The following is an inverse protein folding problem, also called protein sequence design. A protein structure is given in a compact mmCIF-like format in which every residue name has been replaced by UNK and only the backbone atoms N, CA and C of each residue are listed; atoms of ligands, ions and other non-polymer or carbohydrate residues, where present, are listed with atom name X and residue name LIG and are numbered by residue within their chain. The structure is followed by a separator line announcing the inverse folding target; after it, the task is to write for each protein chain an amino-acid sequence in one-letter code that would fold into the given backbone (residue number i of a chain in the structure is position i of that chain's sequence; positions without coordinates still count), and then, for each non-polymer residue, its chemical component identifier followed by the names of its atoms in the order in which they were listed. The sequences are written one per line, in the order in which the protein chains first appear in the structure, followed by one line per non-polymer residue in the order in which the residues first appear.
data_IF_393513284001
#
_entry.id   IF_393513284001
#
_cell.length_a   1.000
_cell.length_b   1.000
_cell.length_c   1.000
_cell.angle_alpha   90.00
_cell.angle_beta   90.00
_cell.angle_gamma   90.00
#
_symmetry.space_group_name_H-M   'P 1'
#
loop_
_entity.id
_entity.type
_entity.pdbx_description
1 polymer ?
#
# COMPACT_ATOMS: atom_id res chain seq x y z
N UNK A 1 -3.67 -4.70 8.94
CA UNK A 1 -2.46 -4.77 10.31
C UNK A 1 -1.45 -5.62 10.45
N UNK A 2 -0.29 -5.31 10.96
CA UNK A 2 0.64 -5.94 11.14
C UNK A 2 0.29 -7.03 12.03
N UNK A 3 0.35 -8.23 12.66
CA UNK A 3 0.42 -8.97 13.53
C UNK A 3 0.61 -8.84 14.85
N UNK A 4 1.92 -8.44 15.07
CA UNK A 4 2.67 -7.57 16.10
C UNK A 4 1.84 -6.16 16.79
N UNK A 5 0.77 -5.89 15.82
CA UNK A 5 0.16 -4.27 16.18
C UNK A 5 -1.07 -5.39 17.13
N UNK A 6 -1.49 -6.10 16.98
CA UNK A 6 -2.79 -6.44 17.74
C UNK A 6 -2.17 -7.09 19.18
N UNK A 7 -1.03 -7.07 19.41
CA UNK A 7 -0.31 -7.64 20.57
C UNK A 7 -0.70 -9.32 21.12
N UNK A 8 -0.23 -9.98 21.97
CA UNK A 8 -0.52 -11.05 22.49
C UNK A 8 -2.25 -11.65 22.61
N UNK A 9 -2.52 -12.86 22.88
CA UNK A 9 -4.21 -13.48 23.72
C UNK A 9 -4.62 -12.15 24.40
N UNK A 10 -6.08 -12.05 24.38
CA UNK A 10 -6.22 -11.42 25.06
C UNK A 10 -5.42 -9.65 25.67
N UNK A 11 -4.91 -9.60 24.45
CA UNK A 11 -4.63 -7.97 24.40
C UNK A 11 -5.56 -7.25 24.00
N UNK A 12 -5.30 -5.72 24.32
CA UNK A 12 -6.42 -4.57 24.02
C UNK A 12 -6.62 -4.45 22.31
N UNK A 13 -8.08 -4.70 22.18
CA UNK A 13 -8.64 -4.17 20.89
C UNK A 13 -7.96 -2.87 20.25
N UNK A 14 -7.87 -3.07 18.99
CA UNK A 14 -7.62 -1.65 17.71
C UNK A 14 -8.67 -1.80 17.00
N UNK A 15 -8.42 -0.21 16.94
CA UNK A 15 -9.13 0.56 15.89
C UNK A 15 -8.78 0.07 14.55
N UNK A 16 -9.91 -0.21 13.34
CA UNK A 16 -9.14 -0.22 12.45
C UNK A 16 -10.08 0.36 11.33
N UNK A 17 -9.85 1.16 10.34
CA UNK A 17 -11.08 1.46 9.32
C UNK A 17 -10.63 0.95 7.90
N UNK A 18 -11.16 0.37 6.82
CA UNK A 18 -11.37 -0.67 5.82
C UNK A 18 -12.12 -0.24 4.85
N UNK A 19 -12.18 0.74 3.60
CA UNK A 19 -13.03 0.43 2.86
C UNK A 19 -14.67 1.17 3.37
N UNK A 20 -14.22 2.32 3.93
CA UNK A 20 -15.23 3.25 4.65
C UNK A 20 -15.91 2.79 5.79
N UNK A 21 -15.39 1.39 6.63
CA UNK A 21 -15.74 0.72 7.69
C UNK A 21 -15.56 0.69 8.76
N UNK A 22 -15.26 1.21 9.85
CA UNK A 22 -15.03 1.57 11.40
C UNK A 22 -15.10 0.01 11.80
N UNK A 23 -14.01 -0.87 11.92
CA UNK A 23 -14.13 -2.01 12.38
C UNK A 23 -12.90 -2.11 13.63
N UNK A 24 -12.61 -3.36 15.09
CA UNK A 24 -12.12 -3.31 15.64
C UNK A 24 -11.45 -5.00 15.34
N UNK A 25 -10.26 -4.73 15.26
CA UNK A 25 -9.49 -6.18 15.68
C UNK A 25 -9.27 -6.24 17.19
N UNK A 26 -8.89 -7.90 17.02
CA UNK A 26 -8.94 -8.35 18.48
C UNK A 26 -7.99 -9.72 18.58
N UNK A 27 -7.30 -10.02 19.28
CA UNK A 27 -6.77 -11.48 19.42
C UNK A 27 -7.19 -12.12 20.26
N UNK A 28 -8.01 -12.94 20.07
CA UNK A 28 -8.99 -13.48 21.26
C UNK A 28 -8.10 -14.73 22.05
N UNK A 29 -8.04 -15.42 22.85
CA UNK A 29 -7.64 -16.05 24.08
C UNK A 29 -6.90 -17.32 23.73
N UNK A 30 -7.46 -18.27 22.67
CA UNK A 30 -7.36 -19.03 21.46
C UNK A 30 -6.14 -18.30 20.42
N UNK A 31 -5.50 -17.08 20.61
CA UNK A 31 -4.59 -16.66 19.93
C UNK A 31 -4.93 -16.60 17.89
N UNK A 32 -6.72 -16.57 17.73
CA UNK A 32 -7.35 -16.48 16.38
C UNK A 32 -7.75 -14.52 16.50
N UNK A 33 -7.25 -14.14 15.35
CA UNK A 33 -7.79 -12.55 14.88
C UNK A 33 -9.63 -12.95 14.76
N UNK A 34 -9.92 -12.15 15.71
CA UNK A 34 -10.88 -11.12 15.14
C UNK A 34 -11.12 -9.58 14.22
N UNK A 35 -11.68 -9.37 13.69
CA UNK A 35 -12.29 -8.32 13.17
C UNK A 35 -13.95 -7.71 12.80
N UNK A 36 -13.98 -7.28 13.48
CA UNK A 36 -15.66 -7.37 14.10
C UNK A 36 -16.19 -5.93 13.58
N UNK A 37 -17.44 -5.29 13.24
CA UNK A 37 -17.74 -3.97 13.43
C UNK A 37 -17.84 -3.00 15.03
N UNK A 38 -17.35 -2.15 15.06
CA UNK A 38 -16.76 -0.91 15.81
C UNK A 38 -18.53 -1.24 16.79
N UNK A 39 -19.56 -1.20 16.58
CA UNK A 39 -20.40 -1.19 16.90
C UNK A 39 -20.91 -2.16 17.75
N UNK A 40 -21.33 -2.45 18.83
CA UNK A 40 -21.88 -3.71 19.73
C UNK A 40 -23.96 -3.31 18.82
N UNK A 41 -24.16 -4.55 18.62
CA UNK A 41 -25.21 -4.66 17.46
C UNK A 41 -26.37 -4.26 18.93
N UNK A 42 -26.17 -4.50 20.12
CA UNK A 42 -27.28 -3.70 21.39
C UNK A 42 -27.53 -2.62 21.23
N UNK A 43 -26.89 -1.68 21.10
CA UNK A 43 -27.16 -0.41 21.42
C UNK A 43 -26.32 0.58 20.76
N UNK A 44 -24.97 -0.02 19.92
CA UNK A 44 -24.40 0.85 18.95
C UNK A 44 -22.94 1.29 19.85
N UNK A 45 -23.04 0.57 21.28
CA UNK A 45 -21.27 1.42 22.07
C UNK A 45 -19.73 0.29 21.18
N UNK A 46 -19.44 1.28 21.33
CA UNK A 46 -17.69 0.99 20.80
C UNK A 46 -17.16 -0.13 21.18
N UNK A 47 -17.08 -1.01 20.88
CA UNK A 47 -16.55 -2.31 21.08
C UNK A 47 -14.95 -2.19 21.24
N UNK A 48 -14.46 -1.19 20.71
CA UNK A 48 -13.34 -0.71 21.29
C UNK A 48 -12.81 -0.36 22.60
N UNK A 49 -13.12 0.20 23.21
CA UNK A 49 -13.40 -0.05 24.77
C UNK A 49 -14.10 -1.37 25.46
N UNK A 50 -14.17 -2.30 24.63
CA UNK A 50 -14.26 -3.71 25.06
C UNK A 50 -13.34 -4.24 26.06
N UNK A 51 -13.72 -5.21 26.51
CA UNK A 51 -12.74 -6.17 27.23
C UNK A 51 -12.12 -7.53 26.39
N UNK A 52 -11.00 -7.89 26.08
CA UNK A 52 -10.66 -8.83 25.08
C UNK A 52 -10.63 -9.96 26.19
N UNK A 53 -11.48 -11.18 26.38
CA UNK A 53 -11.63 -12.21 27.41
C UNK A 53 -11.88 -13.27 27.14
N UNK A 54 -11.79 -14.42 27.68
CA UNK A 54 -12.51 -15.60 27.82
C UNK A 54 -12.95 -16.31 26.07
N UNK A 55 -12.14 -15.51 25.26
CA UNK A 55 -12.46 -16.21 23.86
C UNK A 55 -13.25 -15.10 23.00
N UNK A 56 -12.99 -14.18 23.48
CA UNK A 56 -13.98 -13.17 22.98
C UNK A 56 -13.96 -11.50 23.50
N UNK A 57 -14.77 -11.23 22.38
CA UNK A 57 -14.93 -9.47 23.03
C UNK A 57 -16.15 -9.35 23.50
N UNK A 58 -15.97 -8.24 24.95
CA UNK A 58 -16.82 -8.17 25.63
C UNK A 58 -17.28 -6.97 26.05
N UNK A 59 -18.57 -5.77 25.67
CA UNK A 59 -18.76 -4.75 25.56
C UNK A 59 -19.11 -4.73 26.55
N UNK A 60 -18.48 -3.34 26.94
CA UNK A 60 -18.08 -2.87 28.54
C UNK A 60 -19.57 -1.94 29.14
N UNK A 61 -20.77 -1.70 28.11
CA UNK A 61 -21.62 -1.01 28.35
C UNK A 61 -22.35 -2.12 28.96
N UNK A 62 -23.25 -3.47 28.50
CA UNK A 62 -24.24 -4.41 28.83
C UNK A 62 -23.60 -5.60 29.11
N UNK A 63 -22.54 -6.00 28.97
CA UNK A 63 -21.75 -7.21 28.95
C UNK A 63 -21.60 -8.37 28.14
N UNK A 64 -22.47 -8.15 27.28
CA UNK A 64 -22.55 -8.80 25.58
C UNK A 64 -20.92 -8.80 25.06
N UNK A 65 -21.03 -10.29 24.92
CA UNK A 65 -19.58 -11.07 24.64
C UNK A 65 -19.59 -11.78 22.80
N UNK A 66 -18.62 -11.26 22.27
CA UNK A 66 -18.74 -12.12 20.93
C UNK A 66 -17.57 -12.34 20.40
N UNK A 67 -17.35 -13.51 19.87
CA UNK A 67 -16.23 -14.19 19.18
C UNK A 67 -15.43 -13.99 18.13
N UNK A 68 -14.46 -14.11 17.52
CA UNK A 68 -13.48 -13.96 16.84
C UNK A 68 -14.82 -14.09 15.01
N UNK A 69 -15.71 -14.39 15.19
CA UNK A 69 -16.66 -14.76 13.87
C UNK A 69 -17.73 -14.29 14.14
N UNK A 70 -18.18 -13.04 15.45
CA UNK A 70 -19.43 -12.08 15.55
C UNK A 70 -20.12 -12.85 16.40
N UNK A 71 -20.46 -13.74 16.49
CA UNK A 71 -21.26 -14.65 17.49
C UNK A 71 -21.28 -14.30 18.58
N UNK A 72 -22.29 -14.32 19.24
CA UNK A 72 -22.88 -13.52 20.39
C UNK A 72 -22.87 -15.04 21.46
N UNK A 73 -21.62 -15.08 22.58
CA UNK A 73 -21.58 -16.06 23.23
C UNK A 73 -22.13 -15.74 24.47
N UNK A 74 -22.90 -14.42 25.07
CA UNK A 74 -22.73 -14.03 26.40
C UNK A 74 -23.97 -12.82 26.12
N UNK A 75 -25.14 -13.19 26.88
CA UNK A 75 -26.31 -11.42 26.98
C UNK A 75 -26.35 -11.75 28.39
N UNK A 76 -25.16 -11.20 29.43
CA UNK A 76 -25.58 -11.25 30.86
C UNK A 76 -26.71 -10.46 31.17
N UNK A 77 -27.65 -9.79 30.92
CA UNK A 77 -28.74 -8.50 30.74
C UNK A 77 -30.13 -9.18 30.04
N UNK A 78 -30.08 -10.78 29.71
CA UNK A 78 -30.96 -11.25 29.66
C UNK A 78 -31.60 -12.16 30.14
N UNK A 79 -32.84 -12.10 30.76
CA UNK A 79 -33.40 -13.40 31.03
C UNK A 79 -33.06 -14.88 30.42
N UNK A 80 -32.86 -15.14 29.17
CA UNK A 80 -33.71 -15.66 28.61
C UNK A 80 -31.69 -16.32 28.06
N UNK A 81 -30.90 -18.02 27.96
CA UNK A 81 -30.04 -18.08 27.51
C UNK A 81 -30.06 -18.15 26.00
N UNK A 82 -31.06 -18.14 25.34
CA UNK A 82 -31.34 -18.72 24.22
C UNK A 82 -31.45 -17.26 23.22
N UNK A 83 -31.74 -16.27 24.11
CA UNK A 83 -31.48 -14.98 23.00
C UNK A 83 -29.78 -14.80 22.69
N UNK A 84 -29.05 -15.31 23.01
CA UNK A 84 -27.94 -14.71 22.65
C UNK A 84 -27.38 -15.22 20.96
N UNK A 85 -28.03 -16.42 20.93
CA UNK A 85 -28.34 -17.17 19.64
C UNK A 85 -28.62 -17.17 18.58
N UNK A 86 -29.60 -16.06 18.91
CA UNK A 86 -30.03 -15.14 17.69
C UNK A 86 -29.28 -13.91 17.73
N UNK A 87 -28.02 -13.10 18.31
CA UNK A 87 -27.64 -12.09 18.04
C UNK A 87 -26.35 -12.74 17.59
N UNK A 88 -25.75 -11.51 16.27
CA UNK A 88 -24.60 -11.98 16.02
C UNK A 88 -23.60 -10.47 15.46
N UNK A 89 -22.53 -9.96 15.82
CA UNK A 89 -22.01 -8.87 15.53
C UNK A 89 -21.54 -8.99 14.16
N UNK A 90 -21.69 -8.05 13.27
CA UNK A 90 -21.04 -8.21 11.44
C UNK A 90 -19.48 -8.54 11.43
N UNK A 91 -19.10 -9.24 11.04
CA UNK A 91 -17.25 -9.74 11.47
C UNK A 91 -16.96 -10.29 10.03
N UNK A 92 -15.56 -9.91 9.96
CA UNK A 92 -14.83 -10.11 8.55
C UNK A 92 -14.03 -11.37 8.84
N UNK A 93 -13.90 -12.44 7.67
CA UNK A 93 -12.91 -13.38 8.35
C UNK A 93 -11.38 -12.55 7.85
N UNK A 94 -10.80 -13.53 9.06
CA UNK A 94 -9.10 -12.82 9.20
C UNK A 94 -8.40 -14.50 8.78
N UNK A 95 -7.48 -14.15 8.00
CA UNK A 95 -6.27 -14.81 8.24
C UNK A 95 -5.02 -14.38 8.77
N UNK A 96 -3.74 -14.78 9.30
CA UNK A 96 -2.90 -14.19 9.23
C UNK A 96 -1.19 -14.99 8.25
N UNK A 97 -0.68 -14.71 7.82
CA UNK A 97 0.05 -14.73 6.73
C UNK A 97 1.78 -13.52 6.83
N UNK A 98 2.55 -14.36 7.13
CA UNK A 98 3.89 -13.66 7.19
C UNK A 98 3.91 -12.60 7.65
N UNK A 99 3.15 -12.58 9.27
CA UNK A 99 3.15 -11.22 9.97
C UNK A 99 2.07 -9.94 9.35
N UNK A 100 1.35 -10.60 8.64
CA UNK A 100 0.08 -9.55 8.48
C UNK A 100 -0.98 -9.76 8.23
N UNK A 101 -1.97 -9.80 8.90
CA UNK A 101 -3.69 -9.40 9.53
C UNK A 101 -3.90 -9.52 7.86
N UNK A 102 -4.78 -10.35 6.92
CA UNK A 102 -5.79 -10.38 5.93
C UNK A 102 -6.94 -10.08 6.09
N UNK A 103 -7.74 -9.45 5.47
CA UNK A 103 -9.23 -9.75 5.95
C UNK A 103 -10.10 -9.77 4.47
N UNK A 104 -10.90 -10.55 4.32
CA UNK A 104 -12.10 -11.16 3.35
C UNK A 104 -13.27 -9.59 3.97
N UNK A 105 -13.43 -8.84 3.09
CA UNK A 105 -14.53 -7.95 3.32
C UNK A 105 -15.47 -8.31 2.62
N UNK A 106 -15.70 -9.49 1.08
CA UNK A 106 -16.82 -10.03 0.39
C UNK A 106 -17.88 -10.20 1.38
N UNK A 107 -18.65 -11.04 0.61
CA UNK A 107 -20.02 -12.24 1.03
C UNK A 107 -19.67 -12.68 1.65
N UNK A 108 -20.02 -12.86 2.99
CA UNK A 108 -19.99 -13.81 4.09
C UNK A 108 -20.31 -15.40 3.38
N UNK A 109 -21.13 -15.22 2.89
CA UNK A 109 -21.44 -16.74 1.72
C UNK A 109 -20.59 -17.41 0.89
N UNK A 110 -19.92 -15.91 0.51
CA UNK A 110 -18.79 -16.54 -0.78
C UNK A 110 -17.58 -17.34 -0.18
N UNK A 111 -16.67 -17.98 -1.12
CA UNK A 111 -15.68 -18.73 -0.47
C UNK A 111 -14.46 -17.68 -0.81
N UNK A 112 -13.53 -17.15 0.05
CA UNK A 112 -12.46 -16.20 0.15
C UNK A 112 -11.80 -16.59 -0.82
N UNK A 113 -11.06 -15.65 -1.81
CA UNK A 113 -10.16 -16.05 -2.69
C UNK A 113 -8.99 -16.62 -2.24
N UNK A 114 -7.75 -17.61 -2.64
CA UNK A 114 -6.67 -17.33 -2.21
C UNK A 114 -5.88 -15.82 -1.99
N UNK A 115 -4.94 -16.36 -0.62
CA UNK A 115 -4.19 -14.99 -0.71
C UNK A 115 -2.94 -14.95 -1.65
N UNK A 116 -3.13 -13.62 -2.21
CA UNK A 116 -1.47 -13.39 -3.22
C UNK A 116 -0.25 -14.19 -3.06
N UNK A 117 0.27 -14.06 -3.60
CA UNK A 117 1.60 -14.96 -3.52
C UNK A 117 2.55 -13.48 -4.04
N UNK A 118 2.72 -12.64 -3.24
CA UNK A 118 3.48 -11.34 -3.38
C UNK A 118 4.84 -12.06 -2.42
N UNK A 119 5.94 -11.37 -4.01
CA UNK A 119 7.27 -11.85 -3.24
C UNK A 119 8.07 -11.61 -1.83
N UNK A 120 7.15 -10.62 -1.59
CA UNK A 120 7.79 -10.14 0.12
C UNK A 120 6.74 -11.00 1.15
N UNK A 121 5.92 -11.65 0.78
CA UNK A 121 5.52 -13.03 1.51
C UNK A 121 6.00 -14.26 1.73
N UNK A 122 7.33 -14.31 1.32
CA UNK A 122 7.79 -15.56 2.02
C UNK A 122 9.59 -14.92 2.53
N UNK A 123 9.91 -14.14 2.19
CA UNK A 123 10.49 -13.57 3.09
C UNK A 123 10.96 -13.35 4.60
N UNK A 124 12.27 -14.12 5.47
CA UNK A 124 12.12 -14.32 6.11
C UNK A 124 11.62 -12.71 7.50
N UNK A 125 11.43 -12.87 8.52
CA UNK A 125 11.46 -11.65 9.14
C UNK A 125 12.44 -10.45 9.39
N UNK A 126 13.57 -11.08 9.31
CA UNK A 126 14.95 -10.37 9.99
C UNK A 126 15.05 -9.70 8.17
N UNK A 127 14.72 -10.36 7.65
CA UNK A 127 15.01 -9.80 6.07
C UNK A 127 14.08 -9.16 5.36
N UNK A 128 13.08 -8.37 5.71
CA UNK A 128 12.33 -7.43 5.76
C UNK A 128 11.84 -5.95 6.65
N UNK A 129 11.40 -4.88 6.16
CA UNK A 129 10.54 -3.88 6.88
C UNK A 129 9.91 -3.46 5.93
N UNK A 130 8.47 -2.99 7.25
CA UNK A 130 7.80 -2.62 6.73
C UNK A 130 7.61 -0.72 7.41
N UNK A 131 6.95 0.07 6.16
CA UNK A 131 6.77 1.39 6.66
C UNK A 131 5.08 1.80 6.20
N UNK A 132 4.28 2.51 6.99
CA UNK A 132 3.18 2.97 6.83
C UNK A 132 2.97 4.44 6.93
N UNK A 133 2.40 4.27 5.76
CA UNK A 133 1.95 6.17 6.19
C UNK A 133 0.46 6.07 5.69
N UNK A 134 0.28 7.35 5.89
CA UNK A 134 -0.98 7.96 5.59
C UNK A 134 -0.96 8.98 4.68
N UNK A 135 -1.90 8.70 3.42
CA UNK A 135 -2.24 10.03 2.46
C UNK A 135 -3.48 10.39 2.57
N UNK A 136 -4.10 11.58 2.48
CA UNK A 136 -4.97 12.27 2.43
C UNK A 136 -5.15 12.89 1.19
N UNK A 137 -5.87 11.45 0.40
CA UNK A 137 -6.26 11.02 -0.92
C UNK A 137 -6.96 10.08 -1.22
N UNK A 138 -7.83 10.12 -2.55
CA UNK A 138 -8.02 8.86 -2.54
C UNK A 138 -7.15 7.70 -3.03
N UNK A 139 -7.32 6.48 -2.82
CA UNK A 139 -6.45 5.21 -3.51
C UNK A 139 -5.81 5.44 -4.69
N UNK A 140 -6.46 5.43 -5.38
CA UNK A 140 -5.82 5.15 -6.95
C UNK A 140 -5.61 6.79 -7.57
N UNK A 141 -5.92 7.97 -7.16
CA UNK A 141 -4.66 9.05 -7.17
C UNK A 141 -3.68 8.80 -6.51
N UNK A 142 -3.34 8.23 -5.26
CA UNK A 142 -2.13 7.81 -4.80
C UNK A 142 -1.08 7.10 -5.10
N UNK A 143 -2.04 5.48 -5.90
CA UNK A 143 -1.25 4.44 -6.59
C UNK A 143 -0.63 5.36 -8.19
N UNK A 144 -1.68 6.12 -8.44
CA UNK A 144 -0.93 6.36 -9.94
C UNK A 144 0.42 6.77 -9.53
N UNK A 145 1.06 7.55 -9.29
CA UNK A 145 2.73 7.90 -8.47
C UNK A 145 3.63 6.74 -8.76
N UNK A 146 3.06 5.71 -8.31
CA UNK A 146 4.26 4.82 -8.81
C UNK A 146 3.99 3.86 -10.40
N UNK A 147 2.47 3.81 -10.44
CA UNK A 147 1.52 3.93 -12.19
C UNK A 147 2.83 4.55 -13.20
N UNK A 148 3.28 5.95 -12.55
CA UNK A 148 3.64 7.20 -13.25
C UNK A 148 5.01 6.96 -13.26
N UNK A 149 5.78 6.78 -14.78
CA UNK A 149 7.24 7.17 -14.43
C UNK A 149 8.50 8.56 -14.90
N UNK A 150 7.40 8.75 -15.52
CA UNK A 150 7.58 10.23 -15.96
C UNK A 150 7.87 11.25 -14.59
N UNK A 151 7.03 11.67 -13.65
CA UNK A 151 7.15 12.55 -12.42
C UNK A 151 8.48 12.45 -11.98
N UNK A 152 9.49 11.02 -12.06
CA UNK A 152 10.61 10.68 -11.10
C UNK A 152 11.78 11.64 -11.54
N UNK A 153 11.69 12.24 -12.91
CA UNK A 153 13.19 13.52 -13.19
C UNK A 153 12.46 14.88 -13.05
N UNK A 154 11.48 14.90 -12.58
CA UNK A 154 11.01 16.26 -12.02
C UNK A 154 10.81 16.33 -10.76
N UNK A 155 10.26 15.73 -9.99
CA UNK A 155 9.71 15.83 -8.51
C UNK A 155 10.52 15.63 -7.84
N UNK A 156 11.48 14.21 -7.98
CA UNK A 156 12.25 14.18 -7.17
C UNK A 156 13.75 14.50 -7.35
N UNK A 157 13.46 15.47 -8.31
CA UNK A 157 15.24 16.05 -9.02
C UNK A 157 15.59 16.55 -7.89
N UNK A 158 17.18 16.59 -7.85
CA UNK A 158 18.18 17.77 -7.30
C UNK A 158 18.69 18.45 -8.51
N UNK A 159 19.12 19.60 -8.01
CA UNK A 159 19.91 20.62 -9.03
C UNK A 159 21.58 20.57 -8.88
N UNK A 160 21.87 20.03 -9.97
CA UNK A 160 23.65 20.50 -9.80
C UNK A 160 23.92 21.57 -10.08
N UNK A 161 25.49 22.16 -9.40
CA UNK A 161 25.91 23.37 -9.54
C UNK A 161 25.57 24.08 -10.67
N UNK A 162 25.21 23.62 -12.42
CA UNK A 162 25.11 23.90 -13.28
C UNK A 162 23.65 24.29 -13.36
N UNK A 163 23.04 23.92 -12.51
CA UNK A 163 21.44 24.16 -12.83
C UNK A 163 20.50 22.80 -13.74
N UNK A 164 21.64 21.32 -14.01
CA UNK A 164 20.90 20.51 -14.30
C UNK A 164 20.32 19.52 -13.44
N UNK A 165 18.70 18.79 -13.56
CA UNK A 165 18.53 18.35 -12.89
C UNK A 165 19.34 16.98 -13.08
N UNK A 166 19.62 16.04 -11.62
CA UNK A 166 19.83 14.68 -11.15
C UNK A 166 19.00 13.96 -10.40
N UNK A 167 19.04 13.24 -10.58
CA UNK A 167 18.70 11.97 -9.64
C UNK A 167 20.41 11.19 -8.99
N UNK A 168 20.42 11.09 -7.62
CA UNK A 168 21.70 11.05 -7.32
C UNK A 168 22.31 9.77 -7.80
N UNK A 169 23.09 9.52 -8.15
CA UNK A 169 23.26 8.11 -8.50
C UNK A 169 23.56 6.99 -6.93
N UNK A 170 23.16 5.75 -7.29
CA UNK A 170 23.53 4.99 -6.08
C UNK A 170 24.01 3.92 -6.60
N UNK A 171 25.74 3.20 -5.71
CA UNK A 171 26.79 2.45 -6.05
C UNK A 171 25.97 1.10 -6.90
N UNK A 172 24.58 0.94 -6.36
CA UNK A 172 23.64 -0.63 -6.90
C UNK A 172 22.53 0.29 -8.64
N UNK A 173 23.43 1.65 -8.71
CA UNK A 173 21.84 2.10 -9.85
C UNK A 173 22.53 3.17 -10.21
N UNK A 174 23.99 2.91 -11.32
CA UNK A 174 24.85 3.98 -11.58
C UNK A 174 24.30 4.64 -12.64
N UNK A 175 23.12 3.80 -13.42
CA UNK A 175 22.17 4.17 -14.84
C UNK A 175 20.78 4.94 -14.09
N UNK A 176 20.64 5.23 -13.08
CA UNK A 176 19.50 6.06 -12.30
C UNK A 176 19.57 7.71 -12.55
N UNK A 177 20.42 8.11 -12.95
CA UNK A 177 20.37 9.68 -13.35
C UNK A 177 19.87 9.78 -14.75
N UNK A 178 19.45 8.78 -15.42
CA UNK A 178 19.03 8.91 -16.99
C UNK A 178 17.64 9.15 -17.03
N UNK A 179 17.19 9.01 -15.33
CA UNK A 179 15.27 9.46 -15.69
C UNK A 179 15.35 10.62 -15.39
N UNK A 180 16.59 11.59 -15.06
CA UNK A 180 16.69 12.90 -14.99
C UNK A 180 16.85 13.78 -16.47
N UNK A 181 17.95 12.60 -16.80
CA UNK A 181 18.20 13.24 -18.00
C UNK A 181 17.51 12.83 -19.31
N UNK A 182 16.94 11.72 -19.49
CA UNK A 182 15.56 11.42 -20.54
C UNK A 182 14.34 11.64 -19.79
N UNK A 183 13.56 12.87 -20.03
CA UNK A 183 12.13 13.13 -19.23
C UNK A 183 11.25 12.29 -20.03
N UNK A 184 11.22 12.02 -20.91
CA UNK A 184 10.21 11.29 -22.45
C UNK A 184 10.70 9.84 -22.74
N UNK A 185 10.35 9.00 -21.95
CA UNK A 185 10.52 7.64 -21.68
C UNK A 185 9.52 7.20 -22.88
N UNK A 186 10.19 6.16 -23.41
CA UNK A 186 8.89 5.35 -24.39
C UNK A 186 8.61 4.47 -23.58
N UNK A 187 7.29 4.18 -23.34
CA UNK A 187 6.12 3.08 -22.42
C UNK A 187 5.93 1.89 -23.51
N UNK A 188 6.44 0.83 -23.16
CA UNK A 188 5.44 -0.49 -23.22
C UNK A 188 4.64 -1.09 -22.37
N UNK A 189 3.76 -0.87 -22.07
CA UNK A 189 2.75 -1.23 -20.87
C UNK A 189 2.28 -2.50 -21.49
N UNK A 190 2.28 -3.68 -21.28
CA UNK A 190 1.62 -5.26 -20.84
C UNK A 190 0.64 -5.57 -20.42
N UNK A 191 -0.76 -6.26 -20.83
CA UNK A 191 -1.45 -6.70 -19.18
C UNK A 191 -0.80 -8.40 -19.30
N UNK A 192 -0.69 -8.56 -17.97
CA UNK A 192 -0.57 -10.52 -17.35
C UNK A 192 -1.89 -10.83 -16.44
N UNK A 193 -2.13 -11.39 -16.24
CA UNK A 193 -2.86 -12.53 -15.33
C UNK A 193 -3.84 -11.17 -14.20
N UNK A 194 -2.24 -11.24 -13.54
CA UNK A 194 -2.75 -10.23 -11.97
C UNK A 194 -2.71 -9.01 -12.28
N UNK A 195 -2.45 -7.96 -13.54
CA UNK A 195 -2.51 -7.00 -13.63
C UNK A 195 -1.53 -6.35 -15.03
N UNK A 196 -0.92 -5.01 -14.90
CA UNK A 196 0.11 -4.85 -15.92
C UNK A 196 1.56 -4.59 -15.43
N UNK A 197 2.49 -4.99 -16.41
CA UNK A 197 3.84 -4.63 -16.52
C UNK A 197 4.25 -3.25 -17.16
N UNK A 198 4.97 -2.23 -16.65
CA UNK A 198 5.17 -0.96 -16.96
C UNK A 198 7.04 -0.92 -17.58
N UNK A 199 6.62 -0.90 -18.80
CA UNK A 199 8.37 -0.74 -18.70
C UNK A 199 8.68 0.70 -19.86
N UNK A 200 9.58 1.11 -18.75
CA UNK A 200 10.25 2.63 -19.34
C UNK A 200 11.47 2.53 -19.42
N UNK A 201 11.35 2.71 -21.02
CA UNK A 201 12.42 2.80 -21.49
C UNK A 201 13.44 4.40 -22.05
N UNK A 202 14.48 4.42 -21.66
CA UNK A 202 15.34 5.81 -21.47
C UNK A 202 16.47 5.83 -22.44
N UNK A 203 17.30 6.62 -22.92
CA UNK A 203 18.39 6.36 -23.66
C UNK A 203 19.26 6.61 -22.90
N UNK A 204 20.16 5.73 -22.77
CA UNK A 204 21.78 5.68 -21.98
C UNK A 204 23.05 6.26 -22.90
N UNK A 205 23.88 6.13 -22.13
CA UNK A 205 25.47 6.21 -22.84
C UNK A 205 25.53 4.88 -23.77
N UNK A 206 26.49 5.41 -24.71
CA UNK A 206 26.96 4.23 -25.42
C UNK A 206 26.15 3.47 -26.58
N UNK A 207 24.83 4.73 -26.80
CA UNK A 207 23.80 4.15 -27.44
C UNK A 207 22.87 3.19 -27.49
N UNK A 208 23.08 2.30 -25.67
CA UNK A 208 22.24 1.66 -25.15
C UNK A 208 20.72 2.17 -24.32
N UNK A 209 19.60 1.23 -24.29
CA UNK A 209 18.81 1.44 -23.23
C UNK A 209 18.26 1.44 -21.94
N UNK A 210 18.49 2.29 -21.20
CA UNK A 210 18.26 2.32 -19.56
C UNK A 210 16.52 1.97 -19.45
N UNK A 211 16.19 0.30 -19.20
CA UNK A 211 14.61 0.14 -18.46
C UNK A 211 13.97 -0.02 -17.17
N UNK A 212 13.41 0.91 -16.82
CA UNK A 212 12.75 1.04 -15.72
C UNK A 212 11.49 0.42 -15.57
N UNK A 213 11.37 -0.99 -15.16
CA UNK A 213 9.81 -1.61 -14.89
C UNK A 213 9.50 -1.84 -13.87
N UNK A 214 8.43 -1.41 -14.17
CA UNK A 214 7.41 -1.55 -12.31
C UNK A 214 5.93 -2.36 -12.91
N UNK A 215 5.55 -2.61 -11.93
CA UNK A 215 4.48 -3.78 -11.57
C UNK A 215 3.24 -3.34 -11.17
N UNK A 216 2.12 -3.22 -11.99
CA UNK A 216 0.76 -2.90 -11.15
C UNK A 216 0.24 -4.04 -10.86
N UNK A 217 0.11 -5.03 -9.57
CA UNK A 217 -0.94 -5.91 -9.16
C UNK A 217 -2.28 -5.53 -8.63
N UNK A 218 -3.24 -6.12 -9.34
CA UNK A 218 -4.68 -5.97 -9.19
C UNK A 218 -5.06 -6.50 -7.66
N UNK A 219 -6.06 -5.39 -7.11
CA UNK A 219 -6.48 -4.47 -7.10
C UNK A 219 -5.65 -2.82 -6.82
N UNK A 220 -4.64 -3.50 -5.96
CA UNK A 220 -4.26 -2.34 -5.03
C UNK A 220 -2.68 -2.11 -4.55
N UNK A 221 -1.90 -3.50 -5.47
CA UNK A 221 -0.79 -3.51 -5.24
C UNK A 221 0.38 -2.65 -6.42
N UNK A 222 1.14 -2.66 -5.67
CA UNK A 222 2.50 -2.31 -7.02
C UNK A 222 3.92 -2.22 -6.22
N UNK A 223 4.50 -2.75 -7.45
CA UNK A 223 5.70 -2.78 -6.82
C UNK A 223 6.61 -2.27 -8.31
N UNK A 224 7.64 -1.15 -7.62
CA UNK A 224 8.58 -0.43 -8.27
C UNK A 224 9.98 -0.96 -7.93
N UNK A 225 11.18 -0.51 -8.80
CA UNK A 225 12.11 -1.22 -8.93
C UNK A 225 13.04 -0.59 -7.62
N UNK A 226 13.71 -1.37 -6.63
CA UNK A 226 14.22 -0.53 -5.60
C UNK A 226 16.03 -0.72 -5.69
N UNK A 227 16.87 -0.68 -4.89
CA UNK A 227 18.23 -0.23 -4.96
C UNK A 227 18.59 -1.57 -4.75
N UNK A 228 19.79 -2.07 -5.17
CA UNK A 228 20.60 -3.09 -5.33
C UNK A 228 19.75 -4.40 -5.04
N UNK A 229 20.38 -5.22 -4.16
CA UNK A 229 19.64 -5.99 -4.16
C UNK A 229 17.75 -6.32 -3.38
N UNK A 230 17.67 -5.27 -2.84
CA UNK A 230 16.30 -4.87 -1.86
C UNK A 230 15.44 -4.77 -3.61
N UNK A 231 14.15 -5.71 -2.81
CA UNK A 231 13.23 -5.52 -3.50
C UNK A 231 11.80 -4.53 -2.86
N UNK A 232 10.75 -4.10 -3.41
CA UNK A 232 9.75 -3.19 -3.09
C UNK A 232 8.16 -3.39 -3.74
N UNK A 233 7.84 -3.61 -2.86
CA UNK A 233 6.13 -3.83 -3.06
C UNK A 233 5.49 -2.22 -1.89
N UNK A 234 4.57 -2.17 -2.25
CA UNK A 234 3.18 -1.44 -1.85
C UNK A 234 2.15 -2.01 -1.77
N UNK A 235 1.30 -1.57 -1.14
CA UNK A 235 -0.30 -1.97 -1.08
C UNK A 235 -1.03 -0.17 -0.67
N UNK A 236 -1.58 -0.10 -1.89
CA UNK A 236 -2.30 1.57 -1.19
C UNK A 236 -3.68 0.92 -0.65
N UNK A 237 -3.56 1.22 0.29
CA UNK A 237 -5.27 0.40 1.30
C UNK A 237 -6.10 1.89 1.40
N UNK A 238 -7.13 1.41 0.79
CA UNK A 238 -8.06 2.61 1.19
C UNK A 238 -8.65 2.18 2.04
N UNK A 239 -8.91 3.25 3.14
CA UNK A 239 -9.27 3.31 4.67
C UNK A 239 -10.79 3.94 4.54
N UNK A 240 -10.75 4.89 3.09
CA UNK A 240 -12.79 5.35 2.65
C UNK A 240 -11.80 6.05 1.10
N UNK A 241 -12.81 6.67 1.00
CA UNK A 241 -12.93 7.03 -0.47
C UNK A 241 -11.61 8.07 -0.82
N UNK A 242 -11.48 8.88 0.46
CA UNK A 242 -10.47 10.37 0.77
C UNK A 242 -9.60 10.09 1.53
N UNK A 243 -8.75 8.82 2.32
CA UNK A 243 -7.59 8.42 2.99
C UNK A 243 -7.09 6.86 2.35
N UNK A 244 -5.73 7.15 1.99
CA UNK A 244 -5.38 5.68 1.66
C UNK A 244 -4.12 5.69 2.54
N UNK A 245 -4.04 4.41 3.50
CA UNK A 245 -3.02 3.79 4.17
C UNK A 245 -1.72 3.20 2.79
N UNK A 246 -0.52 3.91 3.14
CA UNK A 246 0.48 3.02 2.11
C UNK A 246 0.81 2.06 2.75
N UNK A 247 0.81 1.09 2.55
CA UNK A 247 1.73 0.12 2.76
C UNK A 247 3.13 -0.42 2.53
N UNK A 248 4.18 0.31 2.43
CA UNK A 248 5.56 -0.48 1.93
C UNK A 248 6.38 -1.79 2.52
N UNK A 249 6.86 -2.87 1.74
CA UNK A 249 7.33 -3.38 2.61
C UNK A 249 8.42 -3.42 1.49
N UNK A 250 9.91 -3.56 1.90
CA UNK A 250 11.17 -3.71 1.58
C UNK A 250 11.72 -5.05 1.95
N UNK A 251 12.10 -5.87 1.17
CA UNK A 251 13.01 -6.68 1.26
C UNK A 251 14.38 -7.56 0.60
N UNK A 252 14.81 -8.27 1.08
CA UNK A 252 16.08 -9.09 0.66
C UNK A 252 15.60 -10.80 0.65
N UNK A 253 15.64 -11.25 -0.58
CA UNK A 253 15.15 -12.69 -0.55
C UNK A 253 16.55 -13.37 -0.08
N UNK A 254 17.35 -13.14 0.05
CA UNK A 254 18.98 -13.90 0.80
C UNK A 254 19.49 -13.77 2.29
N UNK A 255 19.53 -12.32 2.92
CA UNK A 255 20.16 -11.86 3.52
C UNK A 255 18.85 -11.14 4.55
N UNK A 256 19.42 -11.31 5.79
CA UNK A 256 18.93 -10.37 6.79
C UNK A 256 19.53 -8.80 7.02
N UNK A 257 17.78 -7.72 6.79
CA UNK A 257 18.34 -6.10 6.88
C UNK A 257 19.10 -6.06 7.57
N UNK A 258 20.25 -5.15 8.11
CA UNK A 258 20.77 -4.21 8.84
C UNK A 258 19.90 -3.34 9.77
N UNK A 259 20.41 -3.45 10.88
CA UNK A 259 19.10 -2.61 11.76
C UNK A 259 18.89 -1.31 11.52
N UNK A 260 19.97 -0.41 10.87
CA UNK A 260 19.91 0.85 9.82
C UNK A 260 18.71 0.60 8.74
N UNK A 261 18.52 -0.73 7.79
CA UNK A 261 17.63 -0.56 7.14
C UNK A 261 16.42 -0.93 7.45
N UNK A 262 16.54 -1.61 8.71
CA UNK A 262 15.01 -2.22 9.34
C UNK A 262 14.31 -0.76 9.97
N UNK A 263 15.01 0.41 10.54
CA UNK A 263 14.53 1.17 11.23
C UNK A 263 14.62 2.75 10.29
N UNK A 264 16.00 2.53 9.64
CA UNK A 264 15.89 3.71 8.60
C UNK A 264 14.25 3.81 7.81
N UNK A 265 14.10 2.99 7.29
CA UNK A 265 12.76 3.21 6.63
C UNK A 265 11.30 2.78 7.59
N UNK A 266 10.96 2.55 8.97
CA UNK A 266 10.30 2.48 9.81
C UNK A 266 10.00 3.71 10.19
N UNK A 267 9.64 5.03 9.69
CA UNK A 267 9.41 6.16 10.17
C UNK A 267 10.50 7.27 10.25
N UNK A 268 11.93 6.89 9.50
CA UNK A 268 12.50 8.23 9.51
C UNK A 268 13.35 8.24 8.50
N UNK A 269 12.82 9.17 7.33
CA UNK A 269 13.08 9.87 6.25
C UNK A 269 13.79 11.16 7.27
N UNK A 270 15.55 11.15 7.14
CA UNK A 270 15.76 12.45 8.39
C UNK A 270 14.84 13.51 8.05
N UNK A 271 14.23 14.78 8.79
CA UNK A 271 13.67 15.78 8.60
C UNK A 271 12.03 15.31 8.08
N UNK A 272 11.18 14.31 7.86
CA UNK A 272 10.17 14.01 7.68
C UNK A 272 9.78 13.05 8.96
N UNK A 273 9.45 14.04 10.17
CA UNK A 273 8.37 13.35 10.94
C UNK A 273 7.60 12.83 10.50
N UNK A 274 6.82 11.44 11.25
CA UNK A 274 5.21 11.19 11.01
C UNK A 274 4.65 11.39 12.74
N UNK A 275 3.75 12.06 12.57
CA UNK A 275 2.79 11.53 13.66
C UNK A 275 2.40 10.28 14.33
N UNK A 276 2.76 10.02 15.46
CA UNK A 276 2.21 9.11 16.39
C UNK A 276 1.16 9.26 17.32
N UNK A 277 -0.61 9.32 16.87
CA UNK A 277 -1.44 10.41 17.07
C UNK A 277 -2.36 9.12 17.64
N UNK A 278 -1.58 7.68 18.28
CA UNK A 278 -2.29 6.88 18.84
C UNK A 278 -2.99 5.98 17.95
N UNK A 279 -3.95 5.51 18.65
CA UNK A 279 -4.88 4.52 17.80
C UNK A 279 -6.05 4.68 17.07
N UNK A 280 -6.23 6.25 16.42
CA UNK A 280 -6.90 6.72 15.99
C UNK A 280 -6.35 6.22 13.95
N UNK A 281 -7.29 5.39 13.18
CA UNK A 281 -6.77 4.89 11.95
C UNK A 281 -6.79 6.34 11.21
N UNK A 282 -7.06 7.34 11.33
CA UNK A 282 -6.81 8.15 10.37
C UNK A 282 -5.97 9.61 10.66
N UNK A 283 -5.40 9.58 11.66
CA UNK A 283 -4.38 10.06 12.19
C UNK A 283 -2.77 9.26 12.01
N UNK A 284 -2.94 8.65 12.36
CA UNK A 284 -2.13 7.50 12.09
C UNK A 284 -1.02 7.62 11.28
N UNK A 285 0.29 7.66 11.05
CA UNK A 285 1.36 7.70 10.35
C UNK A 285 1.15 9.05 9.30
N UNK A 286 0.60 9.89 9.49
CA UNK A 286 0.79 11.52 9.53
C UNK A 286 1.84 11.85 9.10
N UNK A 287 2.30 12.06 8.06
CA UNK A 287 3.89 13.33 7.49
C UNK A 287 3.44 14.67 8.49
N UNK A 288 4.39 15.02 9.36
CA UNK A 288 4.60 16.57 9.62
C UNK A 288 4.67 17.42 8.86
N UNK A 289 5.13 17.17 7.40
CA UNK A 289 4.72 18.30 5.93
C UNK A 289 3.20 17.42 5.70
N UNK A 290 2.49 18.60 5.73
CA UNK A 290 1.29 18.54 5.16
C UNK A 290 0.88 19.69 4.72
N UNK A 291 -0.51 19.60 4.48
CA UNK A 291 -1.49 20.53 3.84
C UNK A 291 -1.35 22.11 4.86
N UNK A 292 -1.70 21.65 6.10
CA UNK A 292 -1.43 22.95 7.13
C UNK A 292 -0.45 23.59 6.98
N UNK A 293 0.69 23.35 6.55
CA UNK A 293 1.96 24.20 6.80
C UNK A 293 2.81 23.48 4.80
N UNK A 294 2.17 23.93 4.04
CA UNK A 294 2.37 23.83 2.85
C UNK A 294 3.69 22.43 2.46
N UNK A 295 3.44 21.89 3.07
CA UNK A 295 4.28 20.30 3.10
C UNK A 295 5.78 21.18 3.52
N UNK A 296 6.24 22.11 3.83
CA UNK A 296 7.48 22.81 4.53
C UNK A 296 8.28 23.08 3.16
N UNK A 297 7.52 23.60 1.94
CA UNK A 297 8.07 23.86 0.80
C UNK A 297 9.10 24.86 1.38
N UNK A 298 10.67 24.72 0.92
CA UNK A 298 11.75 25.69 0.79
C UNK A 298 12.13 26.10 -0.74
N UNK A 299 11.35 27.62 -0.40
CA UNK A 299 11.65 28.22 -2.06
C UNK A 299 13.19 28.61 -1.68
N UNK A 300 14.08 28.65 -1.53
CA UNK A 300 15.58 28.59 -1.42
C UNK A 300 15.78 27.42 -2.26
N UNK A 301 15.72 26.98 -1.60
CA UNK A 301 16.31 25.49 -2.11
C UNK A 301 15.17 24.83 -3.24
N UNK A 302 14.14 25.47 -3.49
CA UNK A 302 13.41 25.34 -5.15
C UNK A 302 14.64 25.99 -6.13
N UNK A 303 15.09 27.01 -5.55
CA UNK A 303 15.66 27.70 -6.93
C UNK A 303 17.25 27.75 -6.87
N UNK A 304 17.60 26.79 -5.85
CA UNK A 304 18.99 26.46 -5.67
C UNK A 304 19.69 24.96 -5.97
N UNK A 305 18.81 24.27 -5.52
CA UNK A 305 19.23 22.63 -4.75
C UNK A 305 18.13 21.32 -5.25
N UNK A 306 16.71 21.57 -5.57
CA UNK A 306 16.08 20.52 -4.91
C UNK A 306 14.91 20.71 -6.09
N UNK A 307 14.66 20.60 -7.25
CA UNK A 307 13.55 20.87 -8.60
C UNK A 307 12.00 21.22 -7.94
N UNK A 308 11.09 20.61 -6.93
CA UNK A 308 10.73 20.97 -6.33
C UNK A 308 10.25 21.62 -5.04
N UNK A 309 11.41 21.64 -4.07
CA UNK A 309 12.06 22.34 -3.03
C UNK A 309 10.77 21.50 -1.58
N UNK A 310 10.69 20.56 -1.79
CA UNK A 310 10.17 19.76 -1.13
C UNK A 310 10.94 19.11 -0.11
N UNK A 311 10.69 18.79 1.32
CA UNK A 311 11.63 17.51 1.86
C UNK A 311 12.40 16.82 0.81
N UNK A 312 13.48 15.78 0.84
CA UNK A 312 14.18 15.24 0.64
C UNK A 312 13.84 13.66 0.84
N UNK A 313 12.39 13.63 0.99
CA UNK A 313 11.54 12.54 1.05
C UNK A 313 10.71 12.03 0.13
N UNK A 314 10.88 11.47 -0.92
CA UNK A 314 10.12 10.89 -2.06
C UNK A 314 8.71 10.84 -1.45
N UNK A 315 8.37 10.18 -0.64
CA UNK A 315 6.68 9.88 0.36
C UNK A 315 6.55 11.37 0.54
N UNK A 316 7.24 12.47 1.11
CA UNK A 316 6.57 13.53 1.19
C UNK A 316 6.63 14.25 -0.10
N UNK A 317 7.35 14.40 -0.90
CA UNK A 317 7.19 15.00 -2.13
C UNK A 317 5.96 14.59 -3.05
N UNK A 318 5.85 13.05 -2.92
CA UNK A 318 3.93 12.33 -3.51
C UNK A 318 3.31 13.24 -3.21
N UNK A 319 3.47 13.00 -1.47
CA UNK A 319 2.35 13.28 -0.92
C UNK A 319 1.58 14.98 -1.10
N UNK A 320 2.77 15.97 -1.21
CA UNK A 320 2.22 17.27 -1.69
C UNK A 320 1.79 17.52 -2.94
N UNK A 321 2.34 16.66 -4.09
CA UNK A 321 1.60 16.82 -4.98
C UNK A 321 0.14 16.02 -5.56
N UNK A 322 0.24 15.02 -4.90
CA UNK A 322 -0.98 13.72 -4.56
C UNK A 322 -2.20 14.66 -3.86
N UNK A 323 -1.93 14.97 -3.00
CA UNK A 323 -3.05 15.63 -2.06
C UNK A 323 -3.15 16.90 -2.46
N UNK A 324 -2.13 17.62 -2.87
CA UNK A 324 -2.60 18.88 -3.72
C UNK A 324 -4.37 19.00 -4.87
N UNK A 325 -4.40 18.14 -5.47
CA UNK A 325 -5.41 17.93 -6.42
C UNK A 325 -6.85 17.37 -5.92
N UNK A 326 -6.54 17.44 -4.34
CA UNK A 326 -7.70 17.37 -3.52
C UNK A 326 -7.77 16.22 -2.89
N UNK A 327 -9.42 15.78 -1.89
CA UNK A 327 -9.20 14.41 -1.34
C UNK A 327 -9.91 13.61 -2.58
N UNK A 328 -10.12 13.81 -3.23
CA UNK A 328 -10.85 13.22 -4.68
C UNK A 328 -10.87 13.66 -5.78
N UNK A 329 -9.33 13.57 -6.99
CA UNK A 329 -9.34 14.47 -7.97
C UNK A 329 -10.50 14.70 -9.14
N UNK A 330 -10.97 15.58 -9.45
CA UNK A 330 -11.77 15.73 -10.66
C UNK A 330 -10.95 15.11 -12.10
N UNK A 331 -11.42 14.04 -12.23
CA UNK A 331 -10.73 13.45 -13.49
C UNK A 331 -11.51 14.24 -14.68
N UNK A 332 -12.56 14.81 -15.01
CA UNK A 332 -13.11 15.46 -16.39
C UNK A 332 -11.96 16.72 -16.30
N UNK A 333 -11.34 17.20 -15.84
CA UNK A 333 -10.37 18.16 -16.36
C UNK A 333 -9.47 18.15 -16.53
N UNK A 334 -8.83 16.52 -16.59
CA UNK A 334 -7.42 15.82 -16.88
C UNK A 334 -7.14 15.99 -18.44
N UNK A 335 -5.60 15.96 -18.62
CA UNK A 335 -5.10 16.16 -19.92
C UNK A 335 -4.67 15.33 -20.43
N UNK A 336 -4.43 14.05 -20.55
CA UNK A 336 -3.69 12.78 -20.49
C UNK A 336 -2.82 12.75 -21.46
N UNK A 337 -2.04 12.36 -21.56
CA UNK A 337 -0.51 12.13 -23.01
C UNK A 337 -0.26 11.28 -23.33
N UNK A 338 0.44 10.85 -23.86
CA UNK A 338 2.05 9.37 -24.02
C UNK A 338 2.27 8.81 -23.16
N UNK A 339 2.71 10.07 -21.93
CA UNK A 339 3.41 9.27 -20.93
C UNK A 339 2.23 8.91 -19.93
N UNK A 340 0.79 8.92 -20.14
CA UNK A 340 -0.16 8.62 -19.06
C UNK A 340 -0.82 7.51 -19.47
N UNK A 341 0.41 7.43 -20.56
CA UNK A 341 -0.54 5.31 -21.60
C UNK A 341 -0.25 4.29 -20.01
N UNK A 342 0.22 4.45 -18.98
CA UNK A 342 0.22 3.66 -18.52
C UNK A 342 -1.05 3.57 -17.14
N UNK A 343 -0.93 5.02 -16.49
CA UNK A 343 -2.02 4.89 -16.18
C UNK A 343 -3.73 4.29 -16.56
N UNK A 344 -3.68 5.54 -17.99
CA UNK A 344 -4.93 4.73 -18.78
C UNK A 344 -5.39 3.71 -18.73
N UNK A 345 -3.97 2.77 -19.06
CA UNK A 345 -4.54 0.88 -19.25
C UNK A 345 -4.52 0.95 -17.47
N UNK A 346 -4.30 0.81 -16.70
CA UNK A 346 -4.73 0.46 -14.97
C UNK A 346 -6.08 0.85 -14.82
N UNK A 347 -6.37 2.19 -14.99
CA UNK A 347 -7.72 2.39 -15.24
C UNK A 347 -8.52 2.39 -15.37
N UNK A 348 -8.37 1.59 -16.67
CA UNK A 348 -9.16 0.46 -17.77
C UNK A 348 -9.48 -0.79 -17.33
N UNK A 349 -8.51 -1.38 -16.43
CA UNK A 349 -8.74 -2.92 -16.11
C UNK A 349 -8.72 -2.74 -14.94
N UNK A 350 -8.98 -2.08 -14.10
CA UNK A 350 -9.75 -1.87 -12.90
C UNK A 350 -11.09 -1.11 -13.28
N UNK A 351 -12.00 -0.26 -14.04
CA UNK A 351 -12.89 -0.24 -14.30
C UNK A 351 -13.79 -1.81 -15.24
N UNK A 352 -13.09 -2.07 -15.90
CA UNK A 352 -13.31 -3.50 -16.63
C UNK A 352 -13.63 -4.52 -15.64
N UNK A 353 -12.83 -4.80 -14.63
CA UNK A 353 -12.68 -5.59 -13.51
C UNK A 353 -14.22 -5.57 -12.63
N UNK A 354 -13.83 -4.22 -12.14
CA UNK A 354 -14.94 -3.45 -11.35
C UNK A 354 -17.07 -3.42 -11.80
N UNK A 355 -16.86 -3.54 -13.05
CA UNK A 355 -18.21 -3.37 -14.17
C UNK A 355 -18.35 -5.07 -13.87
N UNK A 356 -17.54 -5.91 -14.22
CA UNK A 356 -17.71 -6.89 -14.81
C UNK A 356 -18.11 -7.96 -13.19
N UNK A 357 -17.35 -7.43 -12.25
CA UNK A 357 -17.67 -8.51 -10.71
C UNK A 357 -19.40 -7.46 -10.83
N UNK A 358 -19.57 -6.17 -10.69
CA UNK A 358 -20.59 -5.94 -10.58
C UNK A 358 -22.03 -5.92 -11.32
N UNK A 359 -22.14 -6.50 -12.68
CA UNK A 359 -23.13 -6.54 -13.33
C UNK A 359 -23.26 -8.61 -13.59
N UNK A 360 -22.19 -8.91 -13.51
CA UNK A 360 -22.10 -10.53 -14.38
C UNK A 360 -21.49 -11.28 -13.24
N UNK A 361 -21.13 -10.86 -11.78
CA UNK A 361 -20.33 -11.84 -10.62
C UNK A 361 -19.02 -12.36 -11.13
N UNK A 362 -18.58 -11.61 -12.23
CA UNK A 362 -17.45 -12.51 -12.58
C UNK A 362 -16.17 -12.14 -11.87
N UNK A 363 -15.82 -12.95 -10.97
CA UNK A 363 -14.06 -12.33 -10.26
C UNK A 363 -12.78 -11.92 -11.69
N UNK A 364 -12.42 -10.66 -10.64
CA UNK A 364 -11.45 -9.84 -11.29
C UNK A 364 -10.02 -11.23 -11.79
N UNK A 365 -9.97 -10.90 -13.17
CA UNK A 365 -8.56 -11.57 -13.48
C UNK A 365 -7.62 -12.11 -12.25
N UNK A 366 -7.11 -13.03 -12.43
CA UNK A 366 -5.74 -13.68 -11.18
C UNK A 366 -6.20 -13.62 -10.32
N UNK A 367 -7.30 -13.54 -9.66
CA UNK A 367 -7.52 -13.84 -8.32
C UNK A 367 -7.53 -14.87 -7.69
N UNK A 368 -7.93 -16.06 -8.45
CA UNK A 368 -8.10 -17.62 -7.97
C UNK A 368 -6.32 -18.46 -8.46
N UNK A 369 -5.41 -17.52 -8.97
CA UNK A 369 -4.08 -17.50 -9.32
C UNK A 369 -3.05 -16.52 -8.40
N UNK A 370 -2.81 -17.15 -7.18
CA UNK A 370 -1.90 -16.59 -6.56
C UNK A 370 -0.77 -16.61 -6.92
N UNK A 371 0.17 -17.48 -7.95
CA UNK A 371 0.95 -17.37 -8.05
C UNK A 371 1.67 -16.62 -9.47
N UNK A 372 0.39 -16.10 -9.95
CA UNK A 372 0.57 -15.38 -10.82
C UNK A 372 0.73 -12.77 -10.27
N UNK A 373 0.67 -13.49 -9.01
CA UNK A 373 1.07 -12.07 -8.45
C UNK A 373 2.39 -11.93 -7.88
N UNK A 374 3.51 -12.79 -8.45
CA UNK A 374 4.91 -13.01 -8.09
C UNK A 374 5.52 -12.65 -9.10
N UNK A 375 5.49 -11.08 -9.05
CA UNK A 375 6.18 -10.47 -9.73
C UNK A 375 6.75 -8.90 -9.37
N UNK A 376 7.48 -8.20 -9.52
CA UNK A 376 8.15 -7.52 -9.26
C UNK A 376 9.28 -6.16 -10.13
N UNK A 377 9.42 -5.14 -9.55
CA UNK A 377 10.12 -3.99 -10.19
C UNK A 377 11.38 -4.50 -10.58
N UNK A 378 11.81 -4.26 -11.62
CA UNK A 378 13.51 -4.54 -11.60
C UNK A 378 14.13 -3.25 -12.69
N UNK A 379 15.22 -3.55 -12.86
CA UNK A 379 15.31 -2.15 -13.86
C UNK A 379 16.76 -2.69 -14.53
N UNK A 380 17.34 -2.22 -15.89
CA UNK A 380 17.90 -2.91 -16.50
C UNK A 380 19.08 -2.27 -17.86
N UNK A 381 20.21 -2.53 -18.04
CA UNK A 381 20.62 -1.59 -19.31
C UNK A 381 20.61 -2.72 -20.64
N UNK A 382 19.95 -2.42 -21.57
CA UNK A 382 20.51 -3.28 -22.76
C UNK A 382 20.94 -2.47 -24.12
N UNK A 383 21.29 -3.52 -24.89
CA UNK A 383 21.86 -3.10 -25.96
C UNK A 383 20.38 -2.58 -26.97
N UNK A 384 20.40 -2.05 -28.19
CA UNK A 384 19.53 -1.46 -28.99
C UNK A 384 19.09 -2.70 -29.46
N UNK A 385 17.31 -3.05 -29.61
CA UNK A 385 16.66 -4.06 -30.13
C UNK A 385 16.94 -5.39 -29.83
N UNK A 386 17.42 -5.55 -28.22
CA UNK A 386 17.34 -6.87 -27.51
C UNK A 386 15.50 -6.62 -27.22
N UNK A 387 15.11 -7.74 -27.15
CA UNK A 387 13.51 -7.89 -26.08
C UNK A 387 13.85 -7.64 -24.78
N UNK A 388 13.45 -6.84 -24.06
CA UNK A 388 13.22 -6.05 -22.76
C UNK A 388 12.21 -7.45 -21.74
N UNK A 389 11.35 -8.13 -22.03
CA UNK A 389 10.40 -9.12 -21.63
C UNK A 389 10.99 -10.11 -21.45
N UNK A 390 11.99 -10.84 -22.59
CA UNK A 390 13.14 -11.75 -22.35
C UNK A 390 14.16 -11.32 -21.62
N UNK A 391 14.61 -10.59 -21.25
CA UNK A 391 16.06 -10.24 -20.77
C UNK A 391 15.84 -10.17 -19.73
N UNK A 392 14.53 -9.33 -19.07
CA UNK A 392 14.14 -9.16 -17.60
C UNK A 392 12.73 -10.22 -17.02
N UNK A 393 12.92 -11.00 -17.57
CA UNK A 393 11.88 -12.27 -16.95
C UNK A 393 12.11 -12.65 -15.81
N UNK A 394 13.70 -13.26 -15.44
CA UNK A 394 14.32 -13.51 -14.56
C UNK A 394 14.49 -12.70 -13.59
N UNK A 395 14.33 -11.55 -13.74
CA UNK A 395 14.75 -10.19 -13.08
C UNK A 395 13.55 -9.76 -12.45
N UNK A 396 12.05 -9.90 -12.94
CA UNK A 396 10.97 -9.70 -12.81
C UNK A 396 10.03 -10.67 -11.87
N UNK A 397 10.83 -12.25 -11.91
CA UNK A 397 10.44 -13.14 -10.94
C UNK A 397 10.40 -12.46 -9.28
N UNK A 398 9.48 -12.63 -8.40
CA UNK A 398 9.81 -12.22 -6.82
C UNK A 398 9.64 -13.34 -5.97
#
# INVERSE_FOLDING_TARGET
VESEELGPPDGPPRRVRLLGENLVAFRDSGGQVGLLDQRCPHRGASLFFGRNEEGGLRCVYHGWKFDSEGRCLETPTEPSETFARGVRARAYRCVERNGVVWAYLGPAAAEAPPLPDLGWAVAAPENRSTLTYLRACNWLQALEGDVDTAHLGWLHARMDETGRRRLPARADDPHRDKVAQDLSPVLSVVDHSAGVTIAARRNDDDGRHYWRISQFLMPIFTSVPATGRLRRAKAWVPLDDEHTLVWERNWDPSEALSVEQRRGRAGRVPGSGMHDDGDEPLSRGRFVASRDNDYRIDRERQRTASFSGLEESAPVQDAAVQESMGPIVDRSREHLGASDEAIIRVRRRLLEAARALRDGGVEPPGIRSPESYRLRGCQLVLPPGADWQEASREEQRA
#
